data_IF_838791673220
#
_entry.id   IF_838791673220
#
_cell.length_a   1.000
_cell.length_b   1.000
_cell.length_c   1.000
_cell.angle_alpha   90.00
_cell.angle_beta   90.00
_cell.angle_gamma   90.00
#
_symmetry.space_group_name_H-M   'P 1'
#
loop_
_entity.id
_entity.type
_entity.pdbx_description
1 polymer ?
#
# COMPACT_ATOMS: atom_id res chain seq x y z
N UNK A 1 13.40 15.77 11.51
CA UNK A 1 12.02 16.24 11.22
C UNK A 1 11.01 15.53 12.11
N UNK A 2 9.89 15.12 11.53
CA UNK A 2 8.85 14.42 12.28
C UNK A 2 9.39 13.09 12.80
N UNK A 3 9.30 12.91 14.11
CA UNK A 3 9.84 11.73 14.78
C UNK A 3 8.99 10.48 14.50
N UNK A 4 8.64 10.26 13.25
CA UNK A 4 7.94 9.05 12.85
C UNK A 4 7.91 8.90 11.33
N UNK A 5 7.59 9.98 10.60
CA UNK A 5 7.61 9.94 9.13
C UNK A 5 8.98 9.56 8.60
N UNK A 6 10.04 10.09 9.22
CA UNK A 6 11.39 9.77 8.79
C UNK A 6 11.61 8.27 8.84
N UNK A 7 11.17 7.65 9.93
CA UNK A 7 11.20 6.20 10.06
C UNK A 7 10.27 5.56 9.03
N UNK A 8 9.06 6.10 8.94
CA UNK A 8 8.04 5.56 8.04
C UNK A 8 8.50 5.56 6.58
N UNK A 9 9.12 6.64 6.14
CA UNK A 9 9.63 6.70 4.77
C UNK A 9 10.69 5.66 4.53
N UNK A 10 11.56 5.45 5.50
CA UNK A 10 12.55 4.39 5.42
C UNK A 10 11.85 3.04 5.31
N UNK A 11 10.73 2.90 6.01
CA UNK A 11 9.96 1.67 5.99
C UNK A 11 9.25 1.47 4.66
N UNK A 12 8.63 2.52 4.16
CA UNK A 12 7.90 2.42 2.91
C UNK A 12 8.85 2.08 1.77
N UNK A 13 9.99 2.76 1.76
CA UNK A 13 11.00 2.57 0.75
C UNK A 13 11.55 1.14 0.77
N UNK A 14 11.78 0.59 1.95
CA UNK A 14 12.36 -0.74 2.08
C UNK A 14 11.39 -1.84 1.60
N UNK A 15 10.10 -1.67 1.88
CA UNK A 15 9.12 -2.67 1.48
C UNK A 15 8.82 -2.57 0.00
N UNK A 16 8.96 -3.71 -0.69
CA UNK A 16 8.81 -3.79 -2.15
C UNK A 16 7.42 -3.41 -2.61
N UNK A 17 6.44 -3.89 -1.89
CA UNK A 17 5.05 -3.63 -2.21
C UNK A 17 4.35 -3.31 -0.90
N UNK A 18 3.79 -2.12 -0.77
CA UNK A 18 3.30 -1.70 0.52
C UNK A 18 1.90 -1.13 0.43
N UNK A 19 1.09 -1.47 1.41
CA UNK A 19 -0.29 -1.08 1.44
C UNK A 19 -0.67 -0.62 2.83
N UNK A 20 -1.16 0.58 2.96
CA UNK A 20 -1.59 1.05 4.25
C UNK A 20 -3.09 0.93 4.41
N UNK A 21 -3.50 0.13 5.38
CA UNK A 21 -4.89 -0.05 5.72
C UNK A 21 -5.07 -0.26 7.22
N UNK A 22 -6.24 -0.71 7.66
CA UNK A 22 -6.46 -0.94 9.08
C UNK A 22 -6.30 -2.40 9.40
N UNK A 23 -5.34 -2.72 10.23
CA UNK A 23 -5.08 -4.11 10.55
C UNK A 23 -5.75 -4.56 11.82
N UNK A 24 -7.07 -4.64 11.79
CA UNK A 24 -7.81 -5.16 12.94
C UNK A 24 -7.72 -6.68 12.97
N UNK A 25 -7.54 -7.29 14.15
CA UNK A 25 -7.41 -8.74 14.27
C UNK A 25 -8.58 -9.48 13.59
N UNK A 26 -9.78 -8.95 13.78
CA UNK A 26 -10.97 -9.48 13.13
C UNK A 26 -10.91 -9.31 11.61
N UNK A 27 -10.33 -8.22 11.15
CA UNK A 27 -10.27 -7.92 9.72
C UNK A 27 -9.09 -7.01 9.45
N UNK A 28 -8.05 -7.51 8.76
CA UNK A 28 -6.83 -6.76 8.49
C UNK A 28 -6.98 -5.68 7.42
N UNK A 29 -8.17 -5.10 7.34
CA UNK A 29 -8.42 -3.99 6.44
C UNK A 29 -9.72 -3.28 6.80
N UNK A 30 -9.88 -3.02 8.09
CA UNK A 30 -11.13 -2.48 8.63
C UNK A 30 -11.35 -1.02 8.22
N UNK A 31 -11.55 -0.79 6.95
CA UNK A 31 -11.80 0.55 6.46
C UNK A 31 -12.25 0.55 5.01
N UNK A 32 -11.78 1.52 4.23
CA UNK A 32 -12.09 1.54 2.81
C UNK A 32 -11.25 0.54 2.07
N UNK A 33 -10.04 0.36 2.54
CA UNK A 33 -9.08 -0.57 1.96
C UNK A 33 -9.68 -1.96 1.73
N UNK A 34 -10.76 -2.27 2.45
CA UNK A 34 -11.43 -3.55 2.33
C UNK A 34 -11.70 -3.95 0.88
N UNK A 35 -12.13 -3.01 0.04
CA UNK A 35 -12.39 -3.37 -1.35
C UNK A 35 -11.08 -3.39 -2.15
N UNK A 36 -10.16 -2.49 -1.80
CA UNK A 36 -8.89 -2.32 -2.51
C UNK A 36 -7.96 -3.50 -2.30
N UNK A 37 -7.87 -3.97 -1.06
CA UNK A 37 -6.98 -5.08 -0.70
C UNK A 37 -7.23 -6.28 -1.60
N UNK A 38 -8.50 -6.50 -1.93
CA UNK A 38 -8.88 -7.60 -2.79
C UNK A 38 -8.27 -7.42 -4.16
N UNK A 39 -8.38 -6.20 -4.69
CA UNK A 39 -7.88 -5.87 -6.02
C UNK A 39 -6.37 -6.07 -6.12
N UNK A 40 -5.65 -5.63 -5.10
CA UNK A 40 -4.19 -5.68 -5.11
C UNK A 40 -3.74 -7.12 -5.22
N UNK A 41 -4.22 -7.93 -4.29
CA UNK A 41 -3.90 -9.34 -4.24
C UNK A 41 -4.39 -10.04 -5.50
N UNK A 42 -5.47 -9.53 -6.05
CA UNK A 42 -6.04 -10.11 -7.26
C UNK A 42 -5.16 -9.82 -8.47
N UNK A 43 -4.77 -8.57 -8.61
CA UNK A 43 -3.93 -8.15 -9.72
C UNK A 43 -2.51 -8.71 -9.64
N UNK A 44 -1.82 -8.43 -8.55
CA UNK A 44 -0.44 -8.86 -8.45
C UNK A 44 -0.26 -10.09 -7.58
N UNK A 45 0.88 -10.14 -6.91
CA UNK A 45 1.17 -11.17 -5.94
C UNK A 45 0.96 -10.67 -4.52
N UNK A 46 1.68 -11.30 -3.60
CA UNK A 46 1.65 -10.91 -2.20
C UNK A 46 2.27 -9.55 -1.98
N UNK A 47 1.82 -8.91 -0.92
CA UNK A 47 2.18 -7.54 -0.65
C UNK A 47 2.30 -7.32 0.84
N UNK A 48 3.01 -6.28 1.22
CA UNK A 48 3.11 -5.90 2.60
C UNK A 48 2.13 -4.80 2.89
N UNK A 49 1.58 -4.79 4.07
CA UNK A 49 0.54 -3.83 4.41
C UNK A 49 0.83 -3.31 5.82
N UNK A 50 0.45 -2.07 6.07
CA UNK A 50 0.65 -1.48 7.38
C UNK A 50 -0.69 -1.02 7.95
N UNK A 51 -0.92 -1.38 9.20
CA UNK A 51 -2.10 -0.90 9.90
C UNK A 51 -1.92 0.55 10.29
N UNK A 52 -2.92 1.36 9.98
CA UNK A 52 -2.84 2.80 10.19
C UNK A 52 -4.18 3.41 10.55
N UNK A 53 -5.27 2.89 9.99
CA UNK A 53 -6.59 3.34 10.45
C UNK A 53 -6.78 2.95 11.92
N UNK A 54 -5.89 2.08 12.40
CA UNK A 54 -5.91 1.63 13.78
C UNK A 54 -4.93 2.44 14.65
N UNK A 55 -3.69 2.67 14.17
CA UNK A 55 -2.71 3.46 14.92
C UNK A 55 -3.02 4.94 14.81
N UNK A 56 -3.34 5.59 15.94
CA UNK A 56 -3.71 7.01 15.96
C UNK A 56 -2.62 7.93 15.43
N UNK A 57 -1.38 7.70 15.86
CA UNK A 57 -0.26 8.60 15.52
C UNK A 57 0.08 8.49 14.04
N UNK A 58 0.33 7.27 13.61
CA UNK A 58 0.74 6.99 12.26
C UNK A 58 -0.35 7.38 11.27
N UNK A 59 -1.60 7.18 11.70
CA UNK A 59 -2.78 7.53 10.92
C UNK A 59 -2.82 9.01 10.55
N UNK A 60 -2.30 9.86 11.43
CA UNK A 60 -2.44 11.30 11.24
C UNK A 60 -1.30 11.93 10.44
N UNK A 61 -0.06 11.69 10.85
CA UNK A 61 1.07 12.46 10.29
C UNK A 61 1.51 11.96 8.92
N UNK A 62 1.80 10.68 8.88
CA UNK A 62 2.32 10.02 7.70
C UNK A 62 1.46 10.19 6.43
N UNK A 63 0.13 10.05 6.51
CA UNK A 63 -0.72 10.21 5.33
C UNK A 63 -0.55 11.59 4.72
N UNK A 64 -0.48 12.59 5.59
CA UNK A 64 -0.33 13.96 5.17
C UNK A 64 0.96 14.15 4.39
N UNK A 65 1.98 13.39 4.76
CA UNK A 65 3.24 13.44 4.04
C UNK A 65 3.04 13.01 2.60
N UNK A 66 2.27 11.93 2.37
CA UNK A 66 2.09 11.44 1.00
C UNK A 66 1.08 12.28 0.21
N UNK A 67 -0.14 12.38 0.72
CA UNK A 67 -1.13 13.33 0.22
C UNK A 67 -2.38 13.30 1.08
N UNK A 68 -2.92 12.09 1.21
CA UNK A 68 -4.17 11.81 1.90
C UNK A 68 -4.19 12.33 3.34
N UNK A 69 -5.37 12.72 3.83
CA UNK A 69 -5.55 13.09 5.24
C UNK A 69 -5.25 11.90 6.14
N UNK A 70 -5.67 10.73 5.69
CA UNK A 70 -5.41 9.46 6.36
C UNK A 70 -5.15 8.38 5.32
N UNK A 71 -5.86 7.27 5.40
CA UNK A 71 -5.67 6.18 4.44
C UNK A 71 -7.03 5.63 4.05
N UNK A 72 -7.15 4.50 3.31
CA UNK A 72 -6.04 3.68 2.78
C UNK A 72 -5.20 4.38 1.71
N UNK A 73 -3.95 3.93 1.58
CA UNK A 73 -3.08 4.37 0.50
C UNK A 73 -2.13 3.24 0.10
N UNK A 74 -2.03 3.01 -1.19
CA UNK A 74 -1.18 1.96 -1.74
C UNK A 74 0.18 2.55 -2.14
N UNK A 75 1.25 1.82 -1.84
CA UNK A 75 2.59 2.23 -2.20
C UNK A 75 3.31 1.15 -3.02
N UNK A 76 3.83 1.54 -4.16
CA UNK A 76 4.60 0.64 -5.01
C UNK A 76 6.06 1.08 -5.02
N UNK A 77 6.98 0.19 -4.60
CA UNK A 77 8.41 0.53 -4.51
C UNK A 77 8.57 1.74 -3.58
N UNK A 78 7.64 1.83 -2.66
CA UNK A 78 7.61 2.91 -1.71
C UNK A 78 7.16 4.23 -2.31
N UNK A 79 6.34 4.16 -3.34
CA UNK A 79 5.79 5.37 -3.95
C UNK A 79 4.26 5.31 -4.02
N UNK A 80 3.63 6.38 -3.60
CA UNK A 80 2.19 6.43 -3.43
C UNK A 80 1.44 6.30 -4.76
N UNK A 81 0.44 5.43 -4.75
CA UNK A 81 -0.48 5.28 -5.88
C UNK A 81 -1.87 5.79 -5.50
N UNK A 82 -2.40 5.28 -4.39
CA UNK A 82 -3.72 5.65 -3.93
C UNK A 82 -4.44 4.46 -3.35
N UNK A 83 -5.08 4.64 -2.20
CA UNK A 83 -5.57 3.47 -1.47
C UNK A 83 -6.93 2.94 -1.88
N UNK A 84 -7.98 3.74 -1.74
CA UNK A 84 -9.33 3.19 -1.87
C UNK A 84 -9.77 2.98 -3.32
N UNK A 85 -10.00 4.07 -4.03
CA UNK A 85 -10.52 4.00 -5.40
C UNK A 85 -9.41 3.69 -6.38
N UNK A 86 -8.27 4.32 -6.15
CA UNK A 86 -7.15 4.23 -7.06
C UNK A 86 -6.75 2.77 -7.31
N UNK A 87 -6.65 1.99 -6.22
CA UNK A 87 -6.32 0.57 -6.34
C UNK A 87 -7.33 -0.17 -7.21
N UNK A 88 -8.62 0.02 -6.94
CA UNK A 88 -9.65 -0.65 -7.73
C UNK A 88 -9.58 -0.25 -9.20
N UNK A 89 -9.49 1.05 -9.46
CA UNK A 89 -9.46 1.50 -10.84
C UNK A 89 -8.24 0.96 -11.57
N UNK A 90 -7.06 1.17 -10.99
CA UNK A 90 -5.81 0.69 -11.58
C UNK A 90 -5.77 -0.83 -11.67
N UNK A 91 -6.44 -1.48 -10.74
CA UNK A 91 -6.66 -2.93 -10.79
C UNK A 91 -7.39 -3.32 -12.08
N UNK A 92 -8.49 -2.64 -12.33
CA UNK A 92 -9.26 -2.86 -13.54
C UNK A 92 -8.42 -2.47 -14.77
N UNK A 93 -7.69 -1.36 -14.63
CA UNK A 93 -6.81 -0.86 -15.68
C UNK A 93 -5.72 -1.89 -16.03
N UNK A 94 -5.28 -2.64 -15.04
CA UNK A 94 -4.18 -3.56 -15.23
C UNK A 94 -2.84 -2.91 -14.93
N UNK A 95 -2.78 -1.59 -15.05
CA UNK A 95 -1.54 -0.84 -14.83
C UNK A 95 -0.99 -1.04 -13.41
N UNK A 96 -1.87 -1.27 -12.45
CA UNK A 96 -1.48 -1.46 -11.04
C UNK A 96 -0.58 -2.67 -10.90
N UNK A 97 -1.05 -3.79 -11.39
CA UNK A 97 -0.26 -5.03 -11.41
C UNK A 97 0.96 -4.90 -12.29
N UNK A 98 0.87 -4.03 -13.28
CA UNK A 98 2.01 -3.75 -14.15
C UNK A 98 3.14 -3.15 -13.34
N UNK A 99 2.79 -2.21 -12.49
CA UNK A 99 3.74 -1.59 -11.58
C UNK A 99 4.18 -2.58 -10.52
N UNK A 100 3.21 -3.27 -9.92
CA UNK A 100 3.49 -4.21 -8.86
C UNK A 100 4.40 -5.33 -9.36
N UNK A 101 4.09 -5.87 -10.52
CA UNK A 101 4.88 -6.94 -11.10
C UNK A 101 6.32 -6.55 -11.23
N UNK A 102 6.57 -5.43 -11.89
CA UNK A 102 7.92 -5.00 -12.15
C UNK A 102 8.64 -4.72 -10.84
N UNK A 103 7.96 -4.02 -9.95
CA UNK A 103 8.48 -3.71 -8.64
C UNK A 103 8.75 -4.97 -7.82
N UNK A 104 7.80 -5.87 -7.78
CA UNK A 104 7.96 -7.09 -7.04
C UNK A 104 9.11 -7.91 -7.62
N UNK A 105 9.16 -8.01 -8.94
CA UNK A 105 10.20 -8.75 -9.62
C UNK A 105 11.58 -8.20 -9.32
N UNK A 106 11.72 -6.87 -9.35
CA UNK A 106 13.01 -6.24 -9.09
C UNK A 106 13.42 -6.37 -7.61
N UNK A 107 12.44 -6.35 -6.70
CA UNK A 107 12.77 -6.55 -5.29
C UNK A 107 12.99 -8.02 -4.92
N UNK A 108 12.10 -8.92 -5.35
CA UNK A 108 12.25 -10.33 -5.02
C UNK A 108 12.85 -11.08 -6.21
N UNK A 109 12.45 -12.32 -6.36
CA UNK A 109 12.83 -13.13 -7.50
C UNK A 109 12.05 -12.68 -8.73
N UNK A 110 11.89 -13.57 -9.69
CA UNK A 110 11.14 -13.28 -10.90
C UNK A 110 9.63 -13.28 -10.64
N UNK A 111 9.18 -12.44 -9.71
CA UNK A 111 7.77 -12.33 -9.36
C UNK A 111 6.95 -12.03 -10.61
N UNK A 112 6.09 -12.95 -11.03
CA UNK A 112 5.30 -12.82 -12.23
C UNK A 112 3.90 -12.26 -11.96
N UNK A 113 3.84 -11.21 -11.18
CA UNK A 113 2.58 -10.73 -10.62
C UNK A 113 1.52 -10.51 -11.69
N UNK A 114 1.75 -9.54 -12.57
CA UNK A 114 0.81 -9.26 -13.64
C UNK A 114 0.96 -10.29 -14.76
N UNK A 115 2.20 -10.44 -15.22
CA UNK A 115 2.53 -11.38 -16.27
C UNK A 115 4.03 -11.64 -16.30
#
# INVERSE_FOLDING_TARGET
>A
MSTTIEKIQRQIAENPILLYMKGSPKLPSCGFSAQAVQALAACGERFAYVDILQNPDIRAELPKYANWPTFPQLWVDGELVGGCDIVIEMYQRGELQQLIKETAAKYKSEEPDAE
#
